data_IF_661529965655
#
_entry.id   IF_661529965655
#
_cell.length_a   1.000
_cell.length_b   1.000
_cell.length_c   1.000
_cell.angle_alpha   90.00
_cell.angle_beta   90.00
_cell.angle_gamma   90.00
#
_symmetry.space_group_name_H-M   'P 1'
#
loop_
_entity.id
_entity.type
_entity.pdbx_description
1 polymer ?
#
# COMPACT_ATOMS: atom_id res chain seq x y z
N UNK A 1 22.95 8.90 3.10
CA UNK A 1 22.92 9.31 1.94
C UNK A 1 21.20 9.32 1.79
N UNK A 2 20.23 10.06 2.02
CA UNK A 2 18.85 9.95 1.50
C UNK A 2 19.19 10.43 0.36
N UNK A 3 19.31 9.24 -0.93
CA UNK A 3 19.18 9.30 -2.66
C UNK A 3 17.10 9.75 -2.73
N UNK A 4 17.44 10.88 -3.64
CA UNK A 4 16.30 11.68 -3.75
C UNK A 4 15.48 10.52 -4.82
N UNK A 5 14.65 9.63 -4.03
CA UNK A 5 13.47 8.97 -4.12
C UNK A 5 12.32 9.71 -4.60
N UNK A 6 12.21 11.08 -5.38
CA UNK A 6 11.17 11.55 -5.89
C UNK A 6 10.95 11.32 -7.06
N UNK A 7 11.67 10.89 -7.66
CA UNK A 7 11.32 10.22 -8.84
C UNK A 7 11.04 8.88 -9.29
N UNK A 8 10.83 7.97 -8.80
CA UNK A 8 10.30 6.54 -8.09
C UNK A 8 8.95 6.77 -7.33
N UNK A 9 8.52 7.35 -6.82
CA UNK A 9 6.70 8.26 -6.26
C UNK A 9 5.97 8.25 -6.96
N UNK A 10 5.58 6.84 -8.00
CA UNK A 10 4.23 7.68 -8.95
C UNK A 10 2.84 8.07 -7.98
N UNK A 11 2.54 8.89 -8.58
CA UNK A 11 0.70 9.53 -8.31
C UNK A 11 0.18 8.27 -8.23
N UNK A 12 -0.48 7.93 -6.83
CA UNK A 12 -1.23 7.06 -6.57
C UNK A 12 -2.74 7.73 -7.26
N UNK A 13 -3.34 5.97 -7.41
CA UNK A 13 -4.85 5.75 -7.11
C UNK A 13 -5.60 5.92 -6.08
N UNK A 14 -6.38 7.05 -5.97
CA UNK A 14 -7.13 6.90 -4.24
C UNK A 14 -8.77 6.32 -4.99
N UNK A 15 -9.14 5.60 -4.12
CA UNK A 15 -10.30 5.03 -4.51
C UNK A 15 -10.76 4.92 -3.02
N UNK A 16 -12.39 5.70 -2.72
CA UNK A 16 -12.80 5.55 -1.52
C UNK A 16 -13.96 4.78 -1.58
N UNK A 17 -13.30 3.74 -0.26
CA UNK A 17 -14.22 2.70 0.30
C UNK A 17 -15.46 2.69 0.73
N UNK A 18 -15.74 3.78 1.10
CA UNK A 18 -17.42 4.19 0.66
C UNK A 18 -18.23 4.54 -0.22
N UNK A 19 -17.54 4.21 -1.11
CA UNK A 19 -18.58 4.06 -2.54
C UNK A 19 -19.11 2.82 -2.82
N UNK A 20 -18.59 1.43 -2.41
CA UNK A 20 -18.80 0.60 -2.52
C UNK A 20 -18.63 -0.71 -1.74
N UNK A 21 -20.05 -0.90 -1.28
CA UNK A 21 -20.17 -1.66 -0.21
C UNK A 21 -19.51 -3.11 0.05
N UNK A 22 -18.98 -3.42 -0.96
CA UNK A 22 -17.98 -4.54 -0.95
C UNK A 22 -16.57 -3.95 -0.25
N UNK A 23 -16.01 -3.13 -0.65
CA UNK A 23 -14.73 -2.10 -0.09
C UNK A 23 -15.20 -2.00 1.15
N UNK A 24 -16.25 -1.50 1.15
CA UNK A 24 -16.21 -0.89 2.56
C UNK A 24 -16.27 -2.35 3.96
N UNK A 25 -17.05 -3.35 3.52
CA UNK A 25 -17.54 -4.02 3.90
C UNK A 25 -16.35 -4.91 4.52
N UNK A 26 -15.11 -4.94 3.35
CA UNK A 26 -13.55 -5.62 3.74
C UNK A 26 -12.72 -4.95 4.48
N UNK A 27 -12.33 -3.18 4.11
CA UNK A 27 -11.74 -2.42 4.50
C UNK A 27 -12.29 -1.19 5.13
N UNK A 28 -12.84 -0.78 5.25
CA UNK A 28 -13.67 0.08 6.10
C UNK A 28 -12.98 0.68 7.26
N UNK A 29 -12.90 -0.49 8.44
CA UNK A 29 -12.03 -0.35 9.60
C UNK A 29 -10.69 -0.36 9.42
N UNK A 30 -10.24 -0.49 8.36
CA UNK A 30 -8.59 -0.43 7.94
C UNK A 30 -8.06 0.58 7.40
N UNK A 31 -8.86 1.81 6.88
CA UNK A 31 -8.47 2.28 6.10
C UNK A 31 -7.00 3.45 6.54
N UNK A 32 -6.34 3.96 5.81
CA UNK A 32 -6.00 3.68 4.40
C UNK A 32 -5.46 2.03 4.23
N UNK A 33 -5.68 1.93 2.66
CA UNK A 33 -5.74 0.78 2.72
C UNK A 33 -4.07 0.51 1.24
N UNK A 34 -3.09 0.25 1.66
CA UNK A 34 -2.22 0.56 0.72
C UNK A 34 -1.81 -0.68 -0.34
N UNK A 35 -1.86 -0.77 -1.80
CA UNK A 35 -1.48 -1.84 -2.41
C UNK A 35 0.10 -0.94 -3.33
N UNK A 36 0.35 -1.98 -4.04
CA UNK A 36 1.75 -1.79 -4.55
C UNK A 36 1.53 -2.65 -6.10
N UNK A 37 1.76 -2.63 -7.42
CA UNK A 37 0.99 -4.34 -8.16
C UNK A 37 0.52 -4.97 -7.81
N UNK A 38 -0.71 -4.75 -7.23
CA UNK A 38 -1.97 -5.41 -6.72
C UNK A 38 -2.20 -6.15 -5.52
N UNK A 39 -0.29 -6.38 -5.06
CA UNK A 39 -0.24 -6.72 -3.53
C UNK A 39 -0.61 -5.23 -2.24
N UNK A 40 -0.80 -5.86 -1.35
CA UNK A 40 -1.41 -5.22 -0.11
C UNK A 40 -0.16 -5.59 0.75
N UNK A 41 0.24 -3.87 1.17
CA UNK A 41 1.78 -3.64 1.66
C UNK A 41 1.47 -3.16 2.93
N UNK A 42 0.00 -2.37 3.58
CA UNK A 42 0.13 -1.77 4.26
C UNK A 42 -1.67 -1.62 4.84
N UNK A 43 -2.02 -0.92 6.02
CA UNK A 43 -2.99 -0.84 7.13
C UNK A 43 -2.52 -0.03 7.38
N UNK A 44 -3.68 1.70 8.23
CA UNK A 44 -3.37 2.52 8.54
C UNK A 44 -1.94 3.09 8.71
N UNK A 45 -0.81 2.58 8.44
CA UNK A 45 -0.05 3.19 8.44
C UNK A 45 1.38 2.31 7.67
N UNK A 46 2.24 3.34 6.68
CA UNK A 46 3.14 2.71 5.66
C UNK A 46 4.26 3.42 6.29
N UNK A 47 4.81 2.27 6.41
CA UNK A 47 6.67 2.86 6.77
C UNK A 47 7.42 2.59 5.36
N UNK A 48 8.55 3.88 5.76
CA UNK A 48 9.03 4.02 4.26
C UNK A 48 10.23 3.35 3.70
N UNK A 49 10.76 2.55 4.45
CA UNK A 49 11.32 1.51 3.83
C UNK A 49 10.62 0.53 3.37
N UNK A 50 9.41 0.00 3.88
CA UNK A 50 9.03 -0.83 3.02
C UNK A 50 7.65 -0.34 1.94
N UNK A 51 7.53 0.86 1.96
CA UNK A 51 7.29 1.34 0.76
C UNK A 51 8.49 1.53 -0.55
N UNK A 52 9.61 1.96 0.00
CA UNK A 52 10.24 1.76 -0.71
C UNK A 52 11.28 0.66 -1.74
N UNK A 53 10.99 -0.42 -0.75
CA UNK A 53 11.15 -1.69 -0.69
C UNK A 53 10.36 -1.95 -2.23
N UNK A 54 8.99 -2.14 -1.72
CA UNK A 54 7.74 -1.91 -2.35
C UNK A 54 8.13 -1.78 -4.00
N UNK A 55 8.17 -0.25 -4.26
CA UNK A 55 8.38 0.27 -5.92
C UNK A 55 9.55 -0.04 -6.41
N UNK A 56 10.44 -0.09 -6.11
CA UNK A 56 12.39 -0.92 -6.52
C UNK A 56 12.29 -2.13 -6.67
N UNK A 57 12.21 -2.90 -5.49
CA UNK A 57 12.31 -4.72 -6.05
C UNK A 57 10.68 -5.46 -6.02
N UNK A 58 9.77 -5.00 -6.17
CA UNK A 58 8.71 -5.14 -6.10
C UNK A 58 7.91 -5.91 -4.49
N UNK A 59 6.83 -5.67 -4.15
CA UNK A 59 5.86 -6.01 -2.36
C UNK A 59 6.11 -7.23 -2.11
N UNK A 60 6.80 -7.24 -1.33
CA UNK A 60 7.02 -9.05 -0.63
C UNK A 60 5.64 -9.31 -0.63
N UNK A 61 5.00 -10.55 -0.98
CA UNK A 61 4.20 -11.28 -0.41
C UNK A 61 4.22 -10.98 1.44
N UNK A 62 2.97 -11.00 1.85
CA UNK A 62 3.10 -10.83 3.54
C UNK A 62 3.04 -12.40 3.91
N UNK A 63 4.62 -12.82 4.90
CA UNK A 63 4.71 -14.15 5.30
C UNK A 63 3.15 -14.68 5.98
N UNK A 64 2.86 -15.87 5.21
CA UNK A 64 0.93 -15.95 5.90
C UNK A 64 1.55 -16.18 6.97
N UNK A 65 0.92 -15.57 7.93
CA UNK A 65 0.90 -15.97 9.31
C UNK A 65 -0.25 -17.22 9.60
N UNK A 66 0.51 -18.44 9.77
CA UNK A 66 0.15 -19.38 10.15
C UNK A 66 -0.98 -19.20 10.90
#
# INVERSE_FOLDING_TARGET
MRKDHCDLVPEPTIVDVDTDEDLRSRWGDHVPVTFVDGTLIAYWTLDADTFMSALCDGPALPAVLP
#
